data_IF_747815327797
#
_entry.id   IF_747815327797
#
_cell.length_a   1.000
_cell.length_b   1.000
_cell.length_c   1.000
_cell.angle_alpha   90.00
_cell.angle_beta   90.00
_cell.angle_gamma   90.00
#
_symmetry.space_group_name_H-M   'P 1'
#
loop_
_entity.id
_entity.type
_entity.pdbx_description
1 polymer ?
#
# COMPACT_ATOMS: atom_id res chain seq x y z
N UNK A 1 9.97 -11.62 35.67
CA UNK A 1 10.71 -11.05 34.79
C UNK A 1 10.73 -10.16 34.21
N UNK A 2 11.99 -8.89 34.04
CA UNK A 2 11.97 -7.78 33.36
C UNK A 2 11.30 -8.00 32.27
N UNK A 3 10.53 -6.62 31.66
CA UNK A 3 9.65 -6.39 30.87
C UNK A 3 10.45 -6.69 29.23
N UNK A 4 11.59 -6.17 29.34
CA UNK A 4 12.41 -6.56 28.40
C UNK A 4 12.95 -7.89 27.77
N UNK A 5 12.84 -8.70 28.75
CA UNK A 5 13.36 -9.88 28.51
C UNK A 5 12.04 -10.36 28.26
N UNK A 6 10.78 -10.32 28.49
CA UNK A 6 9.34 -10.67 27.82
C UNK A 6 9.44 -10.49 26.77
N UNK A 7 9.51 -9.15 26.25
CA UNK A 7 9.40 -8.90 24.82
C UNK A 7 10.49 -9.55 23.83
N UNK A 8 11.61 -9.29 24.01
CA UNK A 8 12.89 -10.08 23.94
C UNK A 8 12.58 -11.58 23.56
N UNK A 9 12.27 -12.31 24.50
CA UNK A 9 11.34 -14.03 24.57
C UNK A 9 9.94 -14.32 23.53
N UNK A 10 9.35 -13.24 23.94
CA UNK A 10 7.79 -13.61 23.51
C UNK A 10 7.45 -12.81 21.89
N UNK A 11 8.14 -12.15 21.70
CA UNK A 11 7.94 -10.67 20.81
C UNK A 11 8.94 -11.41 19.85
N UNK A 12 10.25 -10.80 20.03
CA UNK A 12 11.23 -10.64 19.25
C UNK A 12 11.81 -12.16 18.56
N UNK A 13 12.19 -12.73 19.49
CA UNK A 13 12.45 -14.58 19.50
C UNK A 13 11.49 -15.35 19.93
N UNK A 14 10.43 -15.47 19.88
CA UNK A 14 9.18 -16.05 19.93
C UNK A 14 9.61 -17.77 20.00
N UNK A 15 9.65 -18.67 20.26
CA UNK A 15 9.35 -20.32 20.26
C UNK A 15 8.37 -20.45 19.07
N UNK A 16 8.37 -20.29 18.26
CA UNK A 16 7.07 -20.43 17.35
C UNK A 16 6.69 -21.99 16.97
N UNK A 17 7.86 -22.47 16.69
CA UNK A 17 7.59 -24.39 16.60
C UNK A 17 6.93 -24.75 17.79
N UNK A 18 7.36 -25.02 18.73
CA UNK A 18 7.09 -24.88 20.43
C UNK A 18 5.46 -24.72 20.34
N UNK A 19 5.02 -23.18 20.56
CA UNK A 19 3.80 -22.53 20.38
C UNK A 19 3.04 -23.14 19.53
N UNK A 20 3.50 -23.53 18.09
CA UNK A 20 2.68 -24.29 17.41
C UNK A 20 2.45 -25.69 18.02
N UNK A 21 2.98 -26.53 18.04
CA UNK A 21 3.16 -28.17 18.33
C UNK A 21 2.16 -27.83 19.90
N UNK A 22 2.29 -26.85 20.45
CA UNK A 22 1.58 -26.54 21.76
C UNK A 22 0.34 -26.28 21.39
N UNK A 23 -0.38 -26.06 19.85
CA UNK A 23 -1.21 -24.86 19.83
C UNK A 23 -1.83 -23.99 20.64
N UNK A 24 -0.64 -23.52 21.22
CA UNK A 24 -0.46 -21.95 21.73
C UNK A 24 -0.77 -20.61 21.25
N UNK A 25 -0.58 -20.89 19.46
CA UNK A 25 -0.46 -19.73 18.66
C UNK A 25 -0.96 -20.11 17.31
N UNK A 26 -2.19 -19.71 16.66
CA UNK A 26 -2.95 -19.95 15.39
C UNK A 26 -1.55 -19.43 14.54
N UNK A 27 -1.81 -20.03 12.71
CA UNK A 27 -1.42 -19.12 12.05
C UNK A 27 -1.27 -17.83 11.60
N UNK A 28 -3.01 -17.53 12.25
CA UNK A 28 -3.40 -16.27 12.07
C UNK A 28 -2.75 -15.01 13.09
N UNK A 29 -2.51 -15.55 13.88
CA UNK A 29 -1.86 -14.81 15.41
C UNK A 29 -0.38 -14.95 15.32
N UNK A 30 0.20 -15.80 14.65
CA UNK A 30 1.40 -15.96 14.29
C UNK A 30 1.94 -14.38 12.94
N UNK A 31 0.94 -14.24 11.99
CA UNK A 31 0.84 -13.30 11.18
C UNK A 31 1.14 -12.02 11.54
N UNK A 32 0.15 -11.87 12.83
CA UNK A 32 -0.29 -10.54 13.52
C UNK A 32 0.93 -10.69 14.47
N UNK A 33 1.55 -11.21 14.93
CA UNK A 33 2.95 -11.23 16.00
C UNK A 33 4.34 -11.07 15.11
N UNK A 34 4.15 -11.21 14.02
CA UNK A 34 5.22 -10.66 13.07
C UNK A 34 4.98 -9.71 12.58
N UNK A 35 3.75 -9.10 12.31
CA UNK A 35 3.50 -7.48 12.26
C UNK A 35 3.67 -6.60 13.43
N UNK A 36 2.86 -7.29 14.35
CA UNK A 36 3.39 -6.18 15.25
C UNK A 36 5.22 -6.17 15.39
N UNK A 37 6.18 -7.53 15.71
CA UNK A 37 7.10 -7.31 15.41
C UNK A 37 8.13 -5.98 14.46
N UNK A 38 7.71 -6.19 13.58
CA UNK A 38 8.50 -5.17 12.60
C UNK A 38 7.48 -3.25 12.61
N UNK A 39 6.94 -2.96 13.77
CA UNK A 39 6.11 -1.84 14.38
C UNK A 39 7.25 -1.94 15.49
N UNK A 40 7.78 -3.03 16.07
CA UNK A 40 8.59 -2.61 16.90
C UNK A 40 10.06 -2.58 17.38
N UNK A 41 10.68 -3.43 16.54
CA UNK A 41 12.03 -3.61 16.60
C UNK A 41 12.48 -2.75 14.90
N UNK A 42 13.96 -2.51 15.12
CA UNK A 42 14.56 -2.43 14.01
C UNK A 42 15.06 -3.09 13.47
N UNK A 43 15.26 -3.85 11.85
CA UNK A 43 16.00 -4.98 11.81
C UNK A 43 16.80 -3.88 11.01
N UNK A 44 18.37 -5.55 10.76
CA UNK A 44 19.64 -4.95 10.20
C UNK A 44 19.57 -5.22 8.69
N UNK A 45 20.56 -5.07 7.89
CA UNK A 45 20.32 -5.43 6.60
C UNK A 45 20.14 -6.55 6.12
N UNK A 46 20.77 -7.73 7.27
CA UNK A 46 20.13 -9.18 6.76
C UNK A 46 18.71 -9.64 7.72
N UNK A 47 17.83 -8.53 7.64
CA UNK A 47 16.66 -9.45 8.21
C UNK A 47 16.43 -9.84 9.68
N UNK A 48 17.66 -9.31 10.50
CA UNK A 48 17.41 -9.88 11.82
C UNK A 48 16.73 -8.74 12.75
N UNK A 49 15.82 -9.36 13.74
CA UNK A 49 15.41 -7.86 14.66
C UNK A 49 16.89 -7.25 15.49
N UNK A 50 16.66 -6.46 15.98
CA UNK A 50 17.78 -5.73 17.13
C UNK A 50 17.13 -5.13 18.05
N UNK A 51 17.31 -3.34 18.20
CA UNK A 51 16.90 -2.46 19.24
C UNK A 51 15.05 -2.16 18.67
N UNK A 52 14.69 -1.85 19.94
CA UNK A 52 13.57 -1.16 19.91
C UNK A 52 13.75 0.14 19.15
N UNK A 53 12.47 0.47 18.64
CA UNK A 53 13.05 1.85 17.67
C UNK A 53 12.68 2.46 18.72
N UNK A 54 13.88 3.54 18.29
CA UNK A 54 14.20 4.55 19.14
C UNK A 54 12.71 5.62 19.24
N UNK A 55 12.51 6.02 20.74
CA UNK A 55 11.37 7.22 20.84
C UNK A 55 9.99 5.92 21.32
N UNK A 56 10.17 4.52 21.39
CA UNK A 56 9.12 3.74 21.50
C UNK A 56 9.42 3.87 22.71
N UNK A 57 8.14 3.85 23.30
CA UNK A 57 7.94 3.11 25.03
C UNK A 57 6.87 2.53 25.39
N UNK A 58 7.28 1.23 26.19
CA UNK A 58 6.72 0.47 27.23
C UNK A 58 5.66 1.00 28.22
N UNK A 59 4.45 0.30 28.03
CA UNK A 59 3.55 0.93 29.15
C UNK A 59 2.53 -0.68 29.69
N UNK A 60 2.16 0.12 31.06
CA UNK A 60 1.16 -0.89 31.31
C UNK A 60 0.42 -0.13 32.08
N UNK A 61 -1.13 -0.39 32.26
CA UNK A 61 -2.07 0.57 32.86
C UNK A 61 -1.81 1.91 32.41
N UNK A 62 -1.58 2.49 31.27
CA UNK A 62 -1.21 4.09 31.14
C UNK A 62 0.14 4.46 31.76
N UNK A 63 0.65 3.36 32.92
CA UNK A 63 1.88 4.22 32.92
C UNK A 63 3.65 3.55 32.29
N UNK A 64 4.39 4.55 31.83
CA UNK A 64 5.63 3.99 31.43
C UNK A 64 6.21 3.45 32.30
N UNK A 65 6.87 2.00 31.47
CA UNK A 65 7.67 0.96 32.15
C UNK A 65 9.18 1.29 32.62
N UNK A 66 9.76 1.66 33.31
CA UNK A 66 11.22 1.76 33.24
C UNK A 66 11.61 0.64 33.28
N UNK A 67 13.24 0.48 32.68
CA UNK A 67 13.99 -0.76 32.22
C UNK A 67 14.25 -1.25 33.67
N UNK A 68 14.62 -2.71 33.92
CA UNK A 68 14.41 -3.69 34.61
C UNK A 68 13.33 -3.76 35.47
N UNK A 69 12.09 -2.90 35.29
CA UNK A 69 10.84 -3.42 35.89
C UNK A 69 10.01 -4.57 35.91
N UNK A 70 9.96 -5.39 36.54
CA UNK A 70 8.96 -6.36 36.15
C UNK A 70 7.72 -6.28 36.04
N UNK A 71 6.60 -5.81 35.32
CA UNK A 71 5.72 -6.08 34.33
C UNK A 71 4.44 -6.93 35.86
N UNK A 72 3.15 -6.50 36.14
CA UNK A 72 2.35 -6.94 37.03
C UNK A 72 1.35 -7.81 36.39
N UNK A 73 0.99 -8.82 36.80
CA UNK A 73 -0.04 -9.63 36.12
C UNK A 73 -1.37 -9.14 36.59
N UNK A 74 -2.26 -9.10 35.44
CA UNK A 74 -3.48 -8.99 35.61
C UNK A 74 -4.59 -10.23 35.41
N UNK A 75 -5.55 -9.96 35.48
CA UNK A 75 -6.89 -10.71 35.27
C UNK A 75 -7.49 -10.43 34.08
N UNK A 76 -7.44 -11.49 33.34
CA UNK A 76 -7.86 -11.42 31.62
C UNK A 76 -8.91 -12.51 31.13
N UNK A 77 -9.18 -12.75 29.85
CA UNK A 77 -10.02 -13.58 29.16
C UNK A 77 -9.64 -13.79 28.15
N UNK A 78 -9.51 -15.36 28.00
CA UNK A 78 -9.41 -16.49 26.93
C UNK A 78 -10.68 -17.12 26.31
N UNK A 79 -11.93 -16.09 25.97
CA UNK A 79 -12.93 -16.58 25.41
C UNK A 79 -14.07 -16.38 27.03
N UNK A 80 -14.00 -17.64 27.82
CA UNK A 80 -15.14 -17.42 28.85
C UNK A 80 -14.16 -17.83 30.20
N UNK A 81 -12.66 -18.20 29.85
CA UNK A 81 -11.88 -18.30 30.56
C UNK A 81 -10.93 -17.22 31.48
N UNK A 82 -11.34 -17.22 32.80
CA UNK A 82 -10.26 -16.13 33.37
C UNK A 82 -8.77 -16.49 33.20
N UNK A 83 -7.96 -16.07 33.02
CA UNK A 83 -6.53 -16.49 32.56
C UNK A 83 -5.85 -14.69 33.47
N UNK A 84 -4.48 -15.55 33.94
CA UNK A 84 -3.49 -14.47 34.40
C UNK A 84 -2.62 -14.02 32.79
N UNK A 85 -2.80 -12.53 32.87
CA UNK A 85 -2.14 -11.52 31.73
C UNK A 85 -1.21 -10.77 32.13
N UNK A 86 -0.30 -10.33 31.32
CA UNK A 86 0.81 -9.65 31.62
C UNK A 86 0.36 -8.44 30.00
N UNK A 87 -0.64 -7.55 30.69
CA UNK A 87 -0.80 -6.40 29.40
C UNK A 87 0.28 -5.16 29.50
N UNK A 88 0.88 -5.07 28.34
CA UNK A 88 1.77 -4.33 27.99
C UNK A 88 1.12 -3.56 26.90
N UNK A 89 1.43 -2.62 26.62
CA UNK A 89 0.81 -1.44 24.91
C UNK A 89 2.80 -0.82 24.95
N UNK A 90 2.78 -0.81 23.85
CA UNK A 90 3.76 -0.44 22.99
C UNK A 90 3.21 1.16 22.20
N UNK A 91 3.89 1.91 22.78
CA UNK A 91 3.44 3.29 22.59
C UNK A 91 4.98 4.17 21.45
N UNK A 92 4.03 4.33 20.64
CA UNK A 92 4.98 4.64 18.87
C UNK A 92 5.05 5.92 18.82
N UNK A 93 4.41 7.16 19.30
CA UNK A 93 3.32 8.30 19.38
C UNK A 93 5.31 9.19 18.94
N UNK A 94 6.02 9.09 19.33
CA UNK A 94 7.70 9.88 19.01
C UNK A 94 8.71 8.93 18.46
N UNK A 95 8.43 7.81 18.05
CA UNK A 95 8.76 6.94 17.08
C UNK A 95 9.16 7.67 15.80
N UNK A 96 11.13 7.44 15.36
CA UNK A 96 11.63 8.49 14.06
C UNK A 96 11.79 7.67 12.88
N UNK A 97 11.46 8.44 11.84
CA UNK A 97 12.15 7.97 10.51
C UNK A 97 13.63 6.84 10.52
N UNK A 98 13.27 5.88 10.99
CA UNK A 98 14.80 4.99 11.41
C UNK A 98 14.33 4.04 10.97
N UNK A 99 13.73 3.37 9.82
CA UNK A 99 13.31 1.80 9.18
C UNK A 99 14.46 2.06 8.40
N UNK A 100 15.08 0.46 8.22
CA UNK A 100 16.20 0.21 7.42
C UNK A 100 15.67 -0.48 6.64
N UNK A 101 14.82 -0.20 5.55
CA UNK A 101 13.85 -0.63 4.28
C UNK A 101 14.54 -2.05 3.91
N UNK A 102 15.85 -2.31 3.67
CA UNK A 102 17.21 -3.02 3.42
C UNK A 102 16.27 -4.71 4.02
N UNK A 103 16.86 -3.79 5.30
CA UNK A 103 16.70 -5.11 6.39
C UNK A 103 15.06 -5.13 6.74
N UNK A 104 14.23 -4.48 6.32
CA UNK A 104 12.73 -4.45 6.55
C UNK A 104 12.16 -6.15 5.49
N UNK A 105 12.55 -5.21 4.37
CA UNK A 105 12.29 -6.20 3.10
C UNK A 105 13.02 -7.82 3.30
N UNK A 106 14.23 -7.85 3.21
CA UNK A 106 15.12 -8.80 3.88
C UNK A 106 14.31 -9.52 5.03
N UNK A 107 13.65 -8.98 5.87
CA UNK A 107 13.11 -9.99 7.27
C UNK A 107 11.57 -10.98 6.45
N UNK A 108 11.18 -9.87 5.69
CA UNK A 108 9.75 -10.13 5.11
C UNK A 108 9.73 -11.23 3.71
N UNK A 109 10.79 -10.90 3.28
CA UNK A 109 11.16 -12.26 2.62
C UNK A 109 11.64 -13.23 3.03
N UNK A 110 12.49 -13.76 3.84
CA UNK A 110 13.32 -14.95 4.66
C UNK A 110 11.92 -15.51 5.04
N UNK A 111 11.19 -14.94 5.88
CA UNK A 111 9.95 -15.59 6.67
C UNK A 111 9.00 -16.19 5.29
N UNK A 112 8.65 -16.07 4.02
CA UNK A 112 7.94 -16.59 3.33
C UNK A 112 8.33 -16.77 1.88
N UNK A 113 9.57 -16.92 2.00
CA UNK A 113 10.57 -17.07 0.36
C UNK A 113 10.05 -17.73 -0.50
N UNK A 114 9.73 -19.11 0.10
CA UNK A 114 9.54 -20.11 -1.06
C UNK A 114 7.94 -19.19 -1.79
N UNK A 115 6.90 -18.59 -0.88
CA UNK A 115 5.96 -18.16 -1.26
C UNK A 115 6.53 -16.62 -2.03
N UNK A 116 7.44 -15.95 -2.20
CA UNK A 116 7.35 -14.88 -2.82
C UNK A 116 8.69 -15.63 -4.35
N UNK A 117 9.20 -16.27 -4.20
CA UNK A 117 9.97 -17.46 -4.97
C UNK A 117 9.06 -18.08 -6.40
N UNK A 118 8.03 -18.82 -5.88
CA UNK A 118 6.73 -19.30 -6.48
C UNK A 118 6.13 -17.82 -7.09
N UNK A 119 5.96 -17.13 -6.08
CA UNK A 119 5.03 -15.81 -7.27
C UNK A 119 6.26 -15.44 -8.71
N UNK A 120 7.53 -15.15 -8.63
CA UNK A 120 8.37 -14.55 -9.34
C UNK A 120 8.83 -15.25 -10.35
N UNK A 121 8.67 -16.81 -10.03
CA UNK A 121 8.44 -17.83 -11.22
C UNK A 121 7.18 -17.88 -12.04
N UNK A 122 5.99 -17.83 -11.32
CA UNK A 122 4.98 -17.47 -12.50
C UNK A 122 4.67 -16.43 -12.96
N UNK A 123 5.16 -15.49 -12.66
CA UNK A 123 5.14 -14.52 -13.36
C UNK A 123 6.32 -14.29 -14.69
N UNK A 124 7.23 -15.00 -15.04
CA UNK A 124 8.04 -15.45 -15.95
C UNK A 124 7.19 -16.56 -16.88
N UNK A 125 6.86 -17.70 -16.30
CA UNK A 125 6.02 -18.60 -16.65
C UNK A 125 5.18 -18.32 -17.80
N UNK A 126 4.38 -16.91 -17.76
CA UNK A 126 3.18 -16.44 -18.42
C UNK A 126 3.47 -16.02 -20.02
N UNK A 127 5.19 -16.07 -20.26
CA UNK A 127 5.20 -15.99 -21.24
C UNK A 127 6.45 -16.60 -22.03
N UNK A 128 7.00 -17.52 -20.95
CA UNK A 128 8.32 -18.48 -20.76
C UNK A 128 7.87 -19.80 -20.73
N UNK A 129 8.79 -20.73 -21.79
CA UNK A 129 8.72 -22.14 -20.27
C UNK A 129 9.35 -22.42 -19.14
N UNK A 130 8.61 -23.36 -18.27
CA UNK A 130 9.55 -23.63 -17.58
C UNK A 130 10.92 -23.44 -17.57
N UNK A 131 11.68 -23.73 -18.16
CA UNK A 131 13.14 -24.11 -18.72
C UNK A 131 13.57 -22.99 -18.59
N UNK A 132 12.84 -22.23 -19.44
CA UNK A 132 13.42 -20.99 -19.96
C UNK A 132 13.10 -19.60 -18.75
N UNK A 133 12.19 -19.91 -17.98
CA UNK A 133 12.28 -19.01 -16.69
C UNK A 133 13.59 -19.52 -15.94
N UNK A 134 13.61 -20.46 -15.68
CA UNK A 134 14.50 -20.79 -15.01
C UNK A 134 15.97 -20.54 -15.27
N UNK A 135 16.56 -20.78 -16.85
CA UNK A 135 17.55 -19.86 -17.43
C UNK A 135 17.47 -17.88 -17.16
N UNK A 136 16.15 -17.64 -16.77
CA UNK A 136 16.05 -16.19 -16.88
C UNK A 136 16.77 -16.12 -15.01
N UNK A 137 15.88 -16.87 -14.42
CA UNK A 137 16.08 -16.69 -13.10
C UNK A 137 17.48 -16.75 -12.34
N UNK A 138 18.19 -17.61 -13.24
CA UNK A 138 20.01 -17.34 -12.85
C UNK A 138 20.15 -15.42 -12.95
N UNK A 139 19.83 -15.38 -13.69
CA UNK A 139 20.04 -13.38 -13.84
C UNK A 139 21.15 -13.41 -14.47
N UNK A 140 22.12 -14.58 -15.28
CA UNK A 140 23.59 -14.53 -15.73
C UNK A 140 24.00 -13.51 -16.82
N UNK A 141 22.86 -12.82 -17.13
CA UNK A 141 23.13 -11.74 -18.45
C UNK A 141 22.56 -10.49 -18.26
N UNK A 142 22.81 -9.29 -19.09
CA UNK A 142 21.82 -8.14 -19.30
C UNK A 142 20.61 -8.20 -18.99
N UNK A 143 20.34 -9.06 -20.42
CA UNK A 143 19.04 -9.60 -20.90
C UNK A 143 18.23 -10.31 -20.02
N UNK A 144 18.74 -11.71 -19.58
CA UNK A 144 18.03 -12.26 -18.15
C UNK A 144 17.16 -11.45 -17.03
N UNK A 145 18.19 -10.55 -16.54
CA UNK A 145 17.57 -9.73 -16.03
C UNK A 145 17.15 -8.14 -16.03
N UNK A 146 17.11 -7.78 -17.34
CA UNK A 146 15.89 -7.17 -17.99
C UNK A 146 14.23 -7.71 -18.55
N UNK A 147 14.16 -9.09 -18.76
CA UNK A 147 13.24 -9.81 -18.79
C UNK A 147 12.61 -9.81 -17.67
N UNK A 148 13.06 -10.79 -16.32
CA UNK A 148 13.15 -10.54 -15.33
C UNK A 148 12.04 -9.45 -14.68
N UNK A 149 12.98 -8.76 -14.86
CA UNK A 149 12.42 -7.38 -14.22
C UNK A 149 11.18 -6.74 -14.92
N UNK A 150 10.93 -6.53 -16.12
CA UNK A 150 9.96 -6.31 -16.84
C UNK A 150 8.54 -7.41 -16.94
N UNK A 151 8.76 -8.97 -16.38
CA UNK A 151 7.62 -9.69 -16.27
C UNK A 151 7.29 -9.41 -15.16
N UNK A 152 8.48 -9.05 -14.70
CA UNK A 152 7.31 -8.57 -12.50
C UNK A 152 6.97 -7.45 -12.90
N UNK A 153 7.40 -6.42 -13.45
CA UNK A 153 6.58 -4.93 -13.68
C UNK A 153 5.10 -5.46 -14.25
N UNK A 154 5.27 -6.15 -15.43
CA UNK A 154 3.61 -6.39 -15.99
C UNK A 154 2.50 -7.15 -14.84
N UNK A 155 3.64 -7.91 -14.54
CA UNK A 155 2.88 -8.81 -13.53
C UNK A 155 2.23 -7.99 -12.37
N UNK A 156 2.75 -6.86 -11.56
CA UNK A 156 2.35 -5.64 -10.92
C UNK A 156 0.95 -4.87 -11.58
N UNK A 157 1.54 -4.44 -12.96
CA UNK A 157 0.95 -3.57 -13.50
C UNK A 157 -0.23 -4.25 -14.06
N UNK A 158 -0.50 -5.50 -13.80
CA UNK A 158 -1.75 -6.15 -14.46
C UNK A 158 -3.17 -6.77 -13.34
N UNK A 159 -2.63 -6.00 -12.27
CA UNK A 159 -3.14 -6.44 -11.20
C UNK A 159 -4.32 -5.19 -10.66
N UNK A 160 -5.52 -5.29 -9.80
CA UNK A 160 -6.09 -4.46 -9.67
C UNK A 160 -5.74 -3.07 -9.07
N UNK A 161 -6.22 -2.24 -9.68
CA UNK A 161 -5.46 -0.64 -9.30
C UNK A 161 -7.39 -0.55 -8.24
N UNK A 162 -6.87 -0.80 -7.06
CA UNK A 162 -7.98 -0.81 -5.94
C UNK A 162 -7.45 0.00 -4.30
N UNK A 163 -8.50 0.06 -3.79
CA UNK A 163 -8.57 0.59 -2.28
C UNK A 163 -9.83 -0.22 -0.92
N UNK A 164 -10.91 -1.94 -2.08
CA UNK A 164 -11.33 -2.37 -1.53
C UNK A 164 -10.75 -3.34 -0.44
N UNK A 165 -9.60 -3.81 -0.62
CA UNK A 165 -8.80 -4.59 0.30
C UNK A 165 -8.26 -4.16 1.44
N UNK A 166 -8.48 -2.47 1.46
CA UNK A 166 -8.76 -2.00 2.95
C UNK A 166 -9.30 -2.44 3.70
N UNK A 167 -10.50 -2.65 3.17
CA UNK A 167 -11.97 -3.25 4.18
C UNK A 167 -12.91 -4.18 4.15
N UNK A 168 -11.84 -5.27 3.36
CA UNK A 168 -12.06 -6.65 3.47
C UNK A 168 -10.92 -7.60 3.91
N UNK A 169 -10.94 -9.13 3.85
CA UNK A 169 -9.82 -9.70 4.54
C UNK A 169 -9.36 -9.12 5.89
N UNK A 170 -7.51 -8.81 5.91
CA UNK A 170 -7.32 -8.26 6.72
C UNK A 170 -7.28 -6.91 7.19
N UNK A 171 -8.09 -6.52 6.58
CA UNK A 171 -8.57 -4.66 6.81
C UNK A 171 -7.79 -3.73 6.77
N UNK A 172 -6.37 -4.18 6.62
CA UNK A 172 -5.01 -2.91 6.74
C UNK A 172 -5.16 -1.77 6.06
N UNK A 173 -4.72 -0.67 6.94
CA UNK A 173 -4.84 0.61 6.47
C UNK A 173 -4.04 0.61 5.61
N UNK A 174 -3.07 0.58 5.32
CA UNK A 174 -2.10 0.81 3.96
C UNK A 174 -1.43 -0.57 3.96
N UNK A 175 -0.76 -1.32 3.07
CA UNK A 175 -0.18 -2.72 2.92
C UNK A 175 1.23 -2.25 2.47
N UNK A 176 2.08 -2.82 3.09
CA UNK A 176 3.56 -2.87 2.36
C UNK A 176 3.65 -3.68 1.36
N UNK A 177 4.75 -3.60 0.85
CA UNK A 177 5.21 -4.44 -0.13
C UNK A 177 4.47 -5.71 -0.59
N UNK A 178 5.14 -6.67 0.76
CA UNK A 178 4.63 -7.99 0.36
C UNK A 178 3.36 -8.73 0.90
N UNK A 179 2.69 -7.43 1.58
CA UNK A 179 1.24 -7.52 1.66
C UNK A 179 0.30 -7.19 0.86
N UNK A 180 0.87 -6.53 -0.17
CA UNK A 180 0.39 -6.37 -1.77
C UNK A 180 0.75 -7.23 -2.88
N UNK A 181 1.85 -7.98 -2.52
CA UNK A 181 2.20 -9.20 -3.44
C UNK A 181 1.41 -9.75 -3.01
N UNK A 182 1.12 -10.83 -1.87
CA UNK A 182 -0.05 -11.72 -1.33
C UNK A 182 -1.31 -11.04 -1.96
N UNK A 183 -1.77 -9.62 -1.37
CA UNK A 183 -3.32 -9.46 -2.41
C UNK A 183 -3.24 -9.51 -3.74
N UNK A 184 -2.32 -9.51 -4.83
CA UNK A 184 -2.15 -9.51 -6.02
C UNK A 184 -2.14 -11.36 -6.18
N UNK A 185 -1.83 -11.90 -5.54
CA UNK A 185 -1.73 -13.57 -5.37
C UNK A 185 -3.14 -14.06 -5.63
N UNK A 186 -3.60 -13.39 -4.18
CA UNK A 186 -5.11 -13.76 -4.10
C UNK A 186 -6.01 -13.13 -4.91
N UNK A 187 -5.88 -12.30 -6.18
CA UNK A 187 -6.39 -11.43 -7.10
C UNK A 187 -6.88 -10.00 -7.20
N UNK A 188 -6.30 -9.83 -6.02
CA UNK A 188 -6.72 -8.08 -5.53
C UNK A 188 -5.68 -7.59 -6.34
N UNK A 189 -5.38 -6.18 -5.67
CA UNK A 189 -4.04 -5.50 -6.35
C UNK A 189 -3.69 -4.38 -5.19
N UNK A 190 -3.39 -3.14 -5.54
CA UNK A 190 -3.12 -1.86 -4.79
C UNK A 190 -3.16 -0.53 -5.39
N UNK A 191 -3.01 0.45 -4.64
CA UNK A 191 -2.83 1.57 -5.10
C UNK A 191 -1.55 1.72 -5.76
N UNK A 192 -0.91 2.75 -6.55
CA UNK A 192 0.20 3.52 -6.86
C UNK A 192 1.74 2.92 -5.84
N UNK A 193 1.57 3.45 -4.94
CA UNK A 193 2.39 3.85 -3.56
C UNK A 193 2.42 1.95 -3.33
N UNK A 194 1.33 1.39 -3.11
CA UNK A 194 1.37 -0.18 -2.73
C UNK A 194 2.12 -0.97 -4.03
N UNK A 195 1.85 -1.00 -5.09
CA UNK A 195 2.60 -1.34 -6.18
C UNK A 195 3.63 -1.39 -6.53
N UNK A 196 4.55 0.17 -6.33
CA UNK A 196 5.66 0.12 -6.11
C UNK A 196 6.63 -0.48 -5.24
N UNK A 197 6.17 -0.10 -4.37
CA UNK A 197 6.71 -1.04 -3.11
C UNK A 197 6.81 -2.63 -3.05
N UNK A 198 5.48 -3.33 -3.77
CA UNK A 198 5.46 -4.49 -4.13
C UNK A 198 6.51 -4.78 -5.28
N UNK A 199 6.65 -4.55 -6.08
CA UNK A 199 7.73 -4.64 -6.89
C UNK A 199 9.15 -4.17 -6.56
N UNK A 200 9.52 -3.06 -5.95
CA UNK A 200 10.28 -2.97 -5.26
C UNK A 200 11.17 -4.18 -4.31
N UNK A 201 9.97 -4.40 -3.47
CA UNK A 201 10.49 -5.52 -2.40
C UNK A 201 10.72 -6.74 -2.79
N UNK A 202 10.39 -7.02 -4.59
CA UNK A 202 10.35 -8.26 -4.90
C UNK A 202 12.09 -7.89 -5.61
N UNK A 203 12.25 -7.20 -5.88
CA UNK A 203 13.50 -6.50 -7.05
C UNK A 203 14.66 -6.25 -5.77
N UNK A 204 14.07 -6.08 -4.46
CA UNK A 204 15.17 -5.52 -3.73
C UNK A 204 16.34 -6.99 -3.14
N UNK A 205 15.13 -7.74 -3.00
CA UNK A 205 15.61 -9.48 -2.51
C UNK A 205 16.27 -10.18 -3.68
N UNK A 206 16.04 -10.15 -4.71
CA UNK A 206 16.53 -10.41 -6.38
C UNK A 206 18.01 -9.49 -6.91
N UNK A 207 18.27 -8.55 -5.76
CA UNK A 207 19.53 -8.18 -6.00
C UNK A 207 19.56 -6.71 -6.74
N UNK A 208 18.29 -5.95 -7.14
CA UNK A 208 18.29 -5.16 -8.21
C UNK A 208 18.42 -3.90 -7.07
N UNK A 209 19.44 -2.84 -7.65
CA UNK A 209 19.16 -1.58 -7.43
C UNK A 209 18.17 -1.00 -7.95
N UNK A 210 17.60 0.28 -7.01
CA UNK A 210 16.21 1.03 -7.63
C UNK A 210 16.01 2.30 -6.52
N UNK A 211 15.88 3.04 -6.93
CA UNK A 211 15.19 4.42 -6.50
C UNK A 211 13.98 4.88 -6.98
N UNK A 212 13.22 5.51 -5.90
CA UNK A 212 11.64 5.86 -5.49
C UNK A 212 11.31 7.65 -6.31
N UNK A 213 10.82 7.38 -7.44
CA UNK A 213 10.67 8.72 -8.06
C UNK A 213 9.48 8.97 -7.64
N UNK A 214 9.47 10.62 -7.57
CA UNK A 214 8.00 10.88 -7.19
C UNK A 214 7.20 11.85 -8.24
N UNK A 215 6.14 11.63 -8.43
CA UNK A 215 5.01 12.50 -9.66
C UNK A 215 4.26 12.96 -9.60
N UNK A 216 3.36 13.65 -10.35
CA UNK A 216 2.16 14.10 -10.84
C UNK A 216 1.74 15.21 -11.30
N UNK A 217 0.71 16.07 -10.85
CA UNK A 217 -0.45 16.46 -11.91
C UNK A 217 0.33 17.79 -12.06
N UNK A 218 0.91 18.64 -12.97
CA UNK A 218 1.58 20.03 -13.00
C UNK A 218 2.39 20.19 -11.70
N UNK A 219 2.78 19.51 -11.47
CA UNK A 219 4.46 19.48 -10.84
C UNK A 219 5.85 19.62 -11.69
N UNK A 220 5.29 21.44 -12.85
CA UNK A 220 6.16 21.46 -13.55
C UNK A 220 7.63 22.43 -13.36
N UNK A 221 7.53 22.14 -11.68
CA UNK A 221 9.24 22.79 -11.35
C UNK A 221 10.04 22.13 -10.71
N UNK A 222 11.13 22.57 -10.52
CA UNK A 222 12.23 21.32 -9.36
C UNK A 222 11.19 20.98 -8.20
N UNK A 223 11.87 19.34 -7.52
CA UNK A 223 10.89 18.95 -6.03
C UNK A 223 11.48 19.72 -5.33
N UNK A 224 10.50 20.38 -4.22
CA UNK A 224 10.79 21.22 -3.33
C UNK A 224 10.66 20.42 -1.85
N UNK A 225 12.40 19.90 -1.74
CA UNK A 225 12.44 18.89 -1.01
C UNK A 225 11.85 19.36 0.28
N UNK A 226 13.14 20.48 0.97
CA UNK A 226 12.45 20.72 2.15
C UNK A 226 11.04 21.47 2.69
N UNK A 227 9.67 21.55 1.75
CA UNK A 227 9.03 21.18 2.05
C UNK A 227 7.99 19.85 2.56
N UNK A 228 8.40 18.66 1.21
CA UNK A 228 8.25 17.54 1.82
C UNK A 228 8.48 16.91 3.39
N UNK A 229 9.74 18.11 3.13
CA UNK A 229 10.07 17.31 4.58
C UNK A 229 9.69 17.51 6.09
N UNK A 230 9.71 18.77 5.70
CA UNK A 230 8.19 19.92 6.89
C UNK A 230 7.42 19.64 6.65
N UNK A 231 6.40 18.91 5.24
CA UNK A 231 5.05 17.90 5.50
C UNK A 231 5.34 16.77 6.22
N UNK A 232 6.55 15.84 6.42
CA UNK A 232 6.23 14.92 7.17
C UNK A 232 6.55 15.22 8.90
N UNK A 233 6.85 16.00 8.91
CA UNK A 233 6.98 16.52 10.45
C UNK A 233 5.87 16.66 11.20
N UNK A 234 5.05 17.71 10.22
CA UNK A 234 3.26 18.50 10.65
C UNK A 234 2.91 18.03 10.49
N UNK A 235 2.30 16.75 9.45
CA UNK A 235 1.26 15.84 8.93
C UNK A 235 0.39 17.72 8.66
N UNK A 236 0.75 18.39 8.57
CA UNK A 236 -0.07 19.84 8.01
C UNK A 236 -0.18 20.11 6.83
N UNK A 237 -1.12 19.21 6.10
CA UNK A 237 -1.86 18.97 4.55
C UNK A 237 -2.53 19.83 4.38
N UNK A 238 -3.37 20.42 4.93
CA UNK A 238 -4.81 21.85 4.60
C UNK A 238 -4.39 22.57 4.17
N UNK A 239 -3.15 23.43 4.27
CA UNK A 239 -2.57 24.39 3.83
C UNK A 239 -1.55 24.54 2.44
N UNK A 240 -0.69 22.70 2.26
CA UNK A 240 0.30 22.46 1.55
C UNK A 240 -0.38 21.32 0.41
N UNK A 241 -1.71 21.72 -0.08
CA UNK A 241 -2.17 21.34 -1.26
C UNK A 241 -1.17 21.55 -2.53
N UNK A 242 -0.66 22.70 -2.84
CA UNK A 242 0.19 22.99 -3.29
C UNK A 242 2.16 22.16 -3.59
N UNK A 243 2.68 21.51 -2.39
CA UNK A 243 3.30 21.06 -2.51
C UNK A 243 3.00 19.77 -2.57
N UNK A 244 1.50 19.05 -2.18
CA UNK A 244 0.64 17.65 -2.11
C UNK A 244 1.17 16.91 -3.63
N UNK A 245 1.14 18.17 -4.48
CA UNK A 245 0.85 17.57 -6.21
C UNK A 245 2.15 16.56 -6.26
N UNK A 246 3.71 17.14 -5.79
CA UNK A 246 4.27 16.19 -6.07
C UNK A 246 5.01 14.90 -5.65
N UNK A 247 3.93 14.63 -4.82
CA UNK A 247 4.09 12.73 -4.04
C UNK A 247 2.83 12.38 -4.59
N UNK A 248 1.50 12.85 -5.14
CA UNK A 248 0.84 12.01 -5.56
C UNK A 248 0.68 10.50 -6.40
N UNK A 249 1.51 10.69 -6.61
CA UNK A 249 2.31 9.31 -7.72
C UNK A 249 3.64 9.24 -7.56
N UNK A 250 3.82 7.63 -7.67
CA UNK A 250 5.16 6.99 -7.44
C UNK A 250 5.72 5.96 -8.65
N UNK A 251 6.92 5.88 -8.63
CA UNK A 251 7.43 4.94 -9.94
C UNK A 251 8.85 4.48 -9.19
N UNK A 252 9.61 3.58 -9.47
CA UNK A 252 10.96 3.40 -9.91
C UNK A 252 11.78 3.60 -10.70
N UNK A 253 12.78 4.10 -10.59
CA UNK A 253 14.23 4.11 -11.37
C UNK A 253 15.37 2.96 -11.02
N UNK A 254 15.05 2.35 -11.95
CA UNK A 254 16.30 1.02 -11.85
C UNK A 254 17.68 0.97 -12.31
N UNK A 255 18.66 0.78 -11.63
CA UNK A 255 19.91 0.58 -12.46
C UNK A 255 20.26 -0.78 -12.56
N UNK A 256 20.47 -1.21 -13.47
CA UNK A 256 20.87 -2.48 -14.45
C UNK A 256 22.35 -2.46 -15.19
N UNK A 257 23.42 -2.98 -14.53
CA UNK A 257 24.86 -2.76 -15.04
C UNK A 257 24.96 -1.65 -15.88
N UNK A 258 24.77 -0.63 -15.31
CA UNK A 258 25.18 0.47 -15.19
C UNK A 258 23.95 1.81 -16.40
N UNK A 259 22.74 0.85 -17.03
CA UNK A 259 21.88 1.10 -17.58
C UNK A 259 20.58 1.89 -16.84
N UNK A 260 19.69 2.84 -16.76
CA UNK A 260 18.73 3.15 -16.02
C UNK A 260 17.37 3.25 -16.74
N UNK A 261 16.69 2.39 -16.24
CA UNK A 261 15.62 2.15 -16.52
C UNK A 261 14.48 2.51 -15.54
N UNK A 262 13.36 3.82 -15.87
CA UNK A 262 12.20 3.89 -15.17
C UNK A 262 11.18 2.93 -15.85
N UNK A 263 10.30 2.30 -15.12
CA UNK A 263 9.57 1.83 -14.61
C UNK A 263 8.46 2.16 -13.50
N UNK A 264 7.36 2.28 -14.82
CA UNK A 264 5.77 2.79 -14.06
C UNK A 264 4.80 1.41 -13.74
N UNK A 265 4.62 0.68 -12.85
CA UNK A 265 3.96 -0.92 -12.82
C UNK A 265 2.39 -0.06 -12.33
N UNK A 266 2.32 0.80 -11.91
CA UNK A 266 1.30 1.37 -10.82
C UNK A 266 -0.11 1.15 -11.78
N UNK A 267 -0.71 1.06 -13.06
CA UNK A 267 -1.47 0.82 -13.70
C UNK A 267 -3.03 2.24 -13.17
N UNK A 268 -3.85 1.66 -12.83
CA UNK A 268 -5.04 2.87 -12.66
C UNK A 268 -5.21 3.35 -13.97
N UNK A 269 -4.97 4.61 -14.08
CA UNK A 269 -4.79 5.63 -15.56
C UNK A 269 -3.78 5.79 -16.14
N UNK A 270 -2.39 5.35 -15.28
CA UNK A 270 -1.21 5.13 -15.35
C UNK A 270 -0.77 4.39 -16.81
N UNK A 271 -0.25 4.53 -17.84
CA UNK A 271 0.20 3.63 -18.91
C UNK A 271 1.69 2.51 -18.42
N UNK A 272 1.64 1.68 -18.87
CA UNK A 272 2.69 0.80 -18.11
C UNK A 272 4.28 1.01 -18.46
N UNK A 273 4.94 1.61 -17.90
CA UNK A 273 6.35 2.20 -18.39
C UNK A 273 7.15 1.56 -18.14
N UNK A 274 8.09 1.25 -19.19
CA UNK A 274 9.38 0.05 -19.05
C UNK A 274 10.47 1.30 -20.07
N UNK A 275 10.98 2.27 -19.69
CA UNK A 275 11.53 3.26 -20.78
C UNK A 275 12.85 3.25 -20.27
N UNK A 276 14.40 2.91 -21.08
CA UNK A 276 15.25 3.29 -20.96
C UNK A 276 15.84 4.35 -22.22
N UNK A 277 17.05 5.13 -21.74
CA UNK A 277 17.91 5.65 -22.75
C UNK A 277 17.12 6.84 -22.97
N UNK A 278 16.98 7.26 -23.95
CA UNK A 278 16.60 8.56 -24.44
C UNK A 278 15.10 8.30 -24.89
N UNK A 279 14.34 7.11 -24.25
CA UNK A 279 13.29 6.95 -24.17
C UNK A 279 12.42 7.46 -22.63
N UNK A 280 13.40 7.63 -21.42
CA UNK A 280 13.20 8.20 -20.18
C UNK A 280 13.17 9.60 -19.99
N UNK A 281 12.59 10.30 -21.57
CA UNK A 281 12.86 11.88 -21.25
C UNK A 281 11.98 12.56 -20.36
N UNK A 282 11.24 11.29 -19.91
CA UNK A 282 10.15 11.76 -18.39
C UNK A 282 11.42 12.21 -17.46
N UNK A 283 12.78 11.71 -17.34
CA UNK A 283 13.61 12.08 -16.42
C UNK A 283 14.15 13.66 -16.92
N UNK A 284 14.15 13.84 -17.99
CA UNK A 284 14.83 15.35 -18.32
C UNK A 284 14.85 16.28 -17.42
N UNK A 285 15.71 17.20 -17.54
CA UNK A 285 16.21 18.71 -16.44
C UNK A 285 14.91 19.74 -17.08
N UNK A 286 14.94 20.42 -16.22
CA UNK A 286 14.60 21.85 -16.58
C UNK A 286 15.41 22.58 -16.96
N UNK A 287 14.97 23.88 -17.77
CA UNK A 287 13.32 24.13 -18.34
C UNK A 287 12.67 23.17 -19.37
N UNK A 288 13.06 22.50 -19.98
CA UNK A 288 12.69 21.53 -20.84
C UNK A 288 12.33 20.31 -20.64
N UNK A 289 11.57 19.90 -19.21
CA UNK A 289 11.10 18.48 -19.15
C UNK A 289 9.90 17.90 -19.44
N UNK A 290 9.73 16.98 -20.31
CA UNK A 290 8.41 16.83 -20.71
C UNK A 290 7.45 16.44 -19.52
N UNK A 291 6.49 16.34 -19.58
CA UNK A 291 5.49 15.53 -18.87
C UNK A 291 4.73 14.24 -19.49
N UNK A 292 3.97 13.35 -19.03
CA UNK A 292 3.61 12.32 -19.30
C UNK A 292 1.56 13.08 -19.48
N UNK A 293 0.94 13.01 -20.38
CA UNK A 293 -0.02 12.98 -20.44
C UNK A 293 -1.20 11.71 -19.96
N UNK A 294 -1.89 12.03 -18.91
CA UNK A 294 -2.21 11.00 -18.12
C UNK A 294 -3.83 10.95 -18.25
N UNK A 295 -4.87 10.37 -18.61
CA UNK A 295 -6.50 10.33 -17.98
C UNK A 295 -6.95 10.30 -16.69
N UNK A 296 -6.82 11.30 -16.17
CA UNK A 296 -7.82 11.20 -14.53
C UNK A 296 -9.08 11.17 -14.92
N UNK A 297 -9.97 10.06 -14.91
CA UNK A 297 -11.31 10.32 -15.27
C UNK A 297 -11.37 10.77 -16.14
N UNK A 298 -12.42 12.21 -15.61
CA UNK A 298 -12.82 13.02 -16.73
C UNK A 298 -11.57 13.81 -17.48
N UNK A 299 -10.35 13.76 -17.08
CA UNK A 299 -9.41 15.01 -17.47
C UNK A 299 -8.25 14.66 -17.70
N UNK A 300 -7.54 15.24 -18.81
CA UNK A 300 -5.85 14.46 -18.87
C UNK A 300 -5.38 15.56 -18.45
N UNK A 301 -4.32 15.16 -17.71
CA UNK A 301 -2.97 15.92 -16.88
C UNK A 301 -1.55 15.79 -17.09
N UNK A 302 -1.18 16.52 -16.98
CA UNK A 302 0.64 16.04 -17.32
C UNK A 302 1.12 16.00 -16.29
N UNK A 303 1.64 14.63 -15.86
CA UNK A 303 2.56 13.88 -14.69
C UNK A 303 3.82 14.55 -15.25
N UNK A 304 4.39 15.29 -14.21
CA UNK A 304 6.05 15.31 -14.12
C UNK A 304 6.82 14.32 -13.33
N UNK A 305 7.70 13.55 -13.40
CA UNK A 305 8.42 12.30 -12.66
C UNK A 305 9.74 13.17 -12.10
N UNK A 306 9.75 12.66 -11.08
CA UNK A 306 11.08 13.81 -10.56
C UNK A 306 11.83 12.74 -9.56
N UNK A 307 13.26 12.48 -9.71
CA UNK A 307 14.26 11.91 -8.78
C UNK A 307 13.92 13.41 -7.46
N UNK A 308 14.31 12.46 -6.01
CA UNK A 308 13.95 12.90 -5.14
C UNK A 308 14.49 12.23 -4.19
N UNK A 309 15.54 13.06 -2.64
CA UNK A 309 16.07 12.42 -1.57
C UNK A 309 15.45 11.19 -1.33
N UNK A 310 15.78 10.13 -0.88
CA UNK A 310 15.07 8.99 -0.73
C UNK A 310 14.51 8.65 0.36
N UNK A 311 14.56 9.86 0.98
CA UNK A 311 14.33 10.06 2.94
C UNK A 311 12.81 10.42 2.87
N UNK A 312 12.72 11.28 1.72
CA UNK A 312 10.98 11.74 1.69
C UNK A 312 10.12 10.58 1.31
N UNK A 313 10.26 9.96 0.01
CA UNK A 313 9.33 8.79 -0.35
C UNK A 313 9.40 7.64 0.67
N UNK A 314 9.92 7.42 1.02
CA UNK A 314 10.34 6.35 2.35
C UNK A 314 9.69 6.55 3.94
N UNK A 315 10.06 7.85 4.23
CA UNK A 315 9.03 8.37 5.29
C UNK A 315 7.66 8.54 5.03
N UNK A 316 7.39 9.01 3.66
CA UNK A 316 6.20 9.51 3.79
C UNK A 316 5.45 7.57 3.69
N UNK A 317 6.08 6.80 2.72
CA UNK A 317 5.52 5.53 3.37
C UNK A 317 5.51 4.65 4.70
N UNK A 318 6.62 4.61 5.70
CA UNK A 318 6.39 4.56 6.97
C UNK A 318 5.10 5.05 7.61
N UNK A 319 5.25 6.84 7.24
CA UNK A 319 4.03 7.45 7.82
C UNK A 319 2.21 6.98 7.29
N UNK A 320 2.57 6.23 6.44
CA UNK A 320 0.90 5.59 5.72
C UNK A 320 0.80 4.47 6.27
N UNK A 321 1.71 3.84 6.09
CA UNK A 321 1.56 2.08 7.27
C UNK A 321 1.25 2.80 8.84
N UNK A 322 1.72 3.41 9.50
CA UNK A 322 2.10 3.58 10.87
C UNK A 322 1.36 4.66 11.66
N UNK A 323 1.18 5.69 11.36
CA UNK A 323 1.36 7.03 12.03
C UNK A 323 0.14 8.18 11.13
N UNK A 324 -0.62 7.88 9.98
CA UNK A 324 -1.90 8.26 9.43
C UNK A 324 -3.45 7.45 9.83
N UNK A 325 -3.53 7.44 10.60
CA UNK A 325 -4.87 6.74 10.79
C UNK A 325 -5.66 6.43 9.84
N UNK A 326 -6.09 7.48 9.00
CA UNK A 326 -6.63 8.11 8.30
C UNK A 326 -6.56 7.74 6.75
N UNK A 327 -5.03 6.97 6.56
CA UNK A 327 -5.04 6.65 5.33
C UNK A 327 -5.70 6.28 4.15
N UNK A 328 -6.34 4.61 5.13
CA UNK A 328 -7.49 4.40 4.21
C UNK A 328 -8.55 5.34 3.52
N UNK A 329 -9.00 6.11 4.36
CA UNK A 329 -10.10 7.23 4.13
C UNK A 329 -9.45 8.30 3.41
N UNK A 330 -8.72 8.84 3.66
CA UNK A 330 -8.06 9.61 2.63
C UNK A 330 -7.65 9.65 0.87
N UNK A 331 -7.25 8.26 0.85
CA UNK A 331 -6.81 7.56 -0.49
C UNK A 331 -7.95 7.36 -1.26
N UNK A 332 -9.25 6.91 -0.55
CA UNK A 332 -10.83 6.78 -1.36
C UNK A 332 -11.33 8.01 -1.61
N UNK A 333 -11.45 9.10 -0.48
CA UNK A 333 -12.45 9.77 -0.49
C UNK A 333 -11.32 11.40 -1.15
N UNK A 334 -10.30 11.66 -0.04
CA UNK A 334 -9.91 13.02 -0.88
C UNK A 334 -8.68 13.00 -2.01
N UNK A 335 -8.02 11.72 -2.28
CA UNK A 335 -7.90 11.52 -2.87
C UNK A 335 -8.65 11.07 -4.42
N UNK A 336 -9.86 10.89 -4.33
CA UNK A 336 -10.90 10.39 -5.30
C UNK A 336 -10.21 9.05 -6.09
N UNK A 337 -9.47 8.12 -5.07
CA UNK A 337 -9.16 6.90 -5.95
C UNK A 337 -10.33 5.74 -5.79
N UNK A 338 -11.49 6.00 -5.32
CA UNK A 338 -12.35 5.05 -5.23
C UNK A 338 -11.88 3.86 -4.80
N UNK A 339 -13.09 3.01 -4.44
CA UNK A 339 -12.93 1.28 -4.26
C UNK A 339 -11.68 0.69 -5.48
N UNK A 340 -12.21 1.17 -6.94
CA UNK A 340 -11.84 0.49 -7.98
C UNK A 340 -11.55 1.75 -9.13
N UNK A 341 -10.27 1.01 -9.94
CA UNK A 341 -10.04 1.12 -10.89
C UNK A 341 -9.43 1.09 -11.83
N UNK A 342 -10.09 1.02 -13.53
CA UNK A 342 -9.75 0.13 -14.55
C UNK A 342 -9.45 0.98 -15.84
N UNK A 343 -9.46 1.15 -16.78
CA UNK A 343 -9.46 1.16 -17.64
C UNK A 343 -10.95 1.70 -18.31
N UNK A 344 -11.82 0.58 -17.50
CA UNK A 344 -13.31 1.04 -18.23
C UNK A 344 -14.01 0.87 -17.58
N UNK A 345 -13.85 1.05 -16.17
CA UNK A 345 -14.74 1.51 -14.58
C UNK A 345 -14.04 2.01 -13.99
N UNK A 346 -14.84 2.89 -12.79
CA UNK A 346 -14.59 3.48 -11.93
C UNK A 346 -15.75 3.40 -11.06
N UNK A 347 -15.24 2.78 -9.86
CA UNK A 347 -16.02 2.30 -8.38
C UNK A 347 -16.01 3.43 -7.22
N UNK A 348 -16.80 4.17 -6.68
CA UNK A 348 -16.49 4.68 -5.62
C UNK A 348 -17.78 4.96 -4.49
N UNK A 349 -17.59 5.35 -3.20
CA UNK A 349 -18.41 5.01 -2.32
C UNK A 349 -19.00 6.41 -2.21
N UNK A 350 -20.25 7.08 -1.15
CA UNK A 350 -20.70 7.93 -1.35
C UNK A 350 -21.26 7.99 0.17
N UNK A 351 -20.38 8.35 1.43
CA UNK A 351 -20.86 8.30 2.27
C UNK A 351 -21.86 9.42 3.05
N UNK A 352 -23.36 9.19 3.56
CA UNK A 352 -24.30 9.98 3.88
C UNK A 352 -24.65 9.88 4.94
N UNK A 353 -25.43 11.12 5.89
CA UNK A 353 -26.65 10.86 7.06
C UNK A 353 -28.02 11.12 6.41
N UNK A 354 -28.34 12.26 5.49
CA UNK A 354 -29.30 11.98 4.83
C UNK A 354 -29.51 11.90 3.45
N UNK A 355 -30.63 12.01 3.15
CA UNK A 355 -30.97 11.90 1.59
C UNK A 355 -30.88 13.10 0.96
N UNK A 356 -30.86 14.22 1.63
CA UNK A 356 -30.56 15.49 0.61
C UNK A 356 -29.08 15.36 0.54
N UNK A 357 -28.50 15.13 1.65
CA UNK A 357 -27.07 14.89 1.66
C UNK A 357 -26.30 14.21 0.39
N UNK A 358 -27.14 12.80 0.54
CA UNK A 358 -26.97 11.95 -1.00
C UNK A 358 -26.95 12.47 -2.25
N UNK A 359 -28.10 12.71 -2.22
CA UNK A 359 -29.02 13.61 -3.54
C UNK A 359 -27.83 15.05 -4.18
N UNK A 360 -27.05 15.64 -2.98
CA UNK A 360 -26.24 16.59 -3.46
C UNK A 360 -24.74 16.10 -4.28
N UNK A 361 -24.63 15.23 -3.56
CA UNK A 361 -23.38 14.06 -4.13
C UNK A 361 -23.78 13.74 -5.49
N UNK A 362 -24.78 12.89 -5.25
CA UNK A 362 -25.17 12.50 -6.59
C UNK A 362 -25.67 13.42 -7.71
N UNK A 363 -25.50 14.40 -7.61
CA UNK A 363 -25.61 15.09 -8.55
C UNK A 363 -24.46 16.16 -9.06
N UNK A 364 -23.32 16.40 -8.46
CA UNK A 364 -21.92 16.29 -8.81
C UNK A 364 -21.42 15.68 -9.95
N UNK A 365 -22.00 14.29 -9.26
CA UNK A 365 -21.36 12.78 -10.48
C UNK A 365 -21.87 13.22 -11.37
N UNK A 366 -23.62 12.57 -11.45
CA UNK A 366 -24.31 13.60 -12.88
C UNK A 366 -23.86 14.86 -13.42
N UNK A 367 -23.59 16.01 -13.05
CA UNK A 367 -22.78 16.61 -13.63
C UNK A 367 -22.47 16.55 -14.40
N UNK A 368 -21.26 16.10 -13.80
CA UNK A 368 -19.59 15.51 -13.80
C UNK A 368 -19.28 14.43 -15.37
N UNK A 369 -20.24 13.54 -14.89
CA UNK A 369 -20.46 12.03 -16.51
C UNK A 369 -21.55 13.02 -17.41
N UNK A 370 -22.29 13.66 -17.42
CA UNK A 370 -23.03 14.44 -18.39
C UNK A 370 -22.06 15.10 -19.65
N UNK A 371 -21.09 16.03 -18.95
CA UNK A 371 -20.25 16.81 -19.29
C UNK A 371 -19.44 16.10 -20.21
N UNK A 372 -18.95 14.95 -20.56
CA UNK A 372 -18.38 14.10 -21.03
C UNK A 372 -18.95 12.68 -21.73
N UNK A 373 -20.46 12.99 -21.83
CA UNK A 373 -20.70 11.86 -22.30
C UNK A 373 -20.54 10.82 -21.70
N UNK A 374 -20.26 10.21 -20.26
CA UNK A 374 -20.18 9.02 -19.67
C UNK A 374 -21.43 8.37 -18.74
N UNK A 375 -21.32 7.31 -19.67
CA UNK A 375 -22.33 6.02 -18.64
C UNK A 375 -21.95 5.99 -17.14
N UNK A 376 -22.90 5.94 -16.56
CA UNK A 376 -22.76 6.39 -14.51
C UNK A 376 -24.26 4.95 -14.31
N UNK A 377 -24.11 4.58 -13.08
CA UNK A 377 -25.01 4.61 -12.26
C UNK A 377 -24.47 4.76 -10.78
N UNK A 378 -25.74 5.26 -9.84
CA UNK A 378 -25.46 5.75 -8.56
C UNK A 378 -26.93 5.22 -7.94
N UNK A 379 -26.36 4.65 -6.71
CA UNK A 379 -27.47 3.96 -5.86
C UNK A 379 -27.04 4.56 -4.75
N UNK A 380 -28.24 5.02 -3.39
CA UNK A 380 -28.32 5.18 -2.57
C UNK A 380 -28.14 3.75 -1.45
N UNK A 381 -28.11 2.78 -1.98
CA UNK A 381 -27.66 1.34 -1.62
C UNK A 381 -26.10 0.70 -1.63
N UNK A 382 -25.89 -0.61 -1.33
CA UNK A 382 -25.13 -0.79 -1.44
C UNK A 382 -25.12 -2.01 -2.40
N UNK A 383 -25.24 -2.12 -3.36
CA UNK A 383 -25.44 -3.50 -4.27
C UNK A 383 -24.86 -2.98 -5.95
N UNK A 384 -25.34 -3.93 -6.73
CA UNK A 384 -24.69 -3.71 -8.16
C UNK A 384 -25.74 -4.37 -9.54
N UNK A 385 -27.08 -3.85 -8.55
CA UNK A 385 -27.96 -4.60 -10.05
C UNK A 385 -28.50 -3.51 -11.04
N UNK A 386 -27.80 -2.06 -10.99
CA UNK A 386 -28.06 -1.71 -12.56
C UNK A 386 -27.35 -1.85 -13.73
N UNK A 387 -27.38 -1.79 -15.10
CA UNK A 387 -26.95 -2.65 -15.73
C UNK A 387 -25.63 -2.60 -16.03
N UNK A 388 -25.17 -1.18 -15.74
CA UNK A 388 -23.39 -0.84 -15.32
C UNK A 388 -22.85 -1.83 -14.81
N UNK A 389 -23.51 -1.99 -13.15
CA UNK A 389 -22.78 -3.22 -12.01
C UNK A 389 -22.71 -4.64 -12.84
N UNK A 390 -24.01 -5.17 -13.26
CA UNK A 390 -24.34 -6.22 -13.98
C UNK A 390 -22.76 -6.33 -14.99
N UNK A 391 -22.79 -5.46 -15.74
CA UNK A 391 -21.25 -5.54 -16.19
C UNK A 391 -19.83 -5.38 -16.02
N UNK A 392 -20.06 -4.53 -14.87
CA UNK A 392 -18.86 -4.69 -14.06
C UNK A 392 -18.36 -5.97 -13.53
N UNK A 393 -19.76 -6.56 -12.27
CA UNK A 393 -19.47 -7.96 -12.11
C UNK A 393 -18.97 -8.66 -12.90
N UNK A 394 -19.66 -8.87 -13.97
CA UNK A 394 -19.57 -9.82 -15.09
C UNK A 394 -17.93 -9.90 -15.56
N UNK A 395 -17.03 -8.89 -15.58
CA UNK A 395 -15.77 -8.65 -16.50
C UNK A 395 -14.57 -8.63 -15.31
N UNK A 396 -15.62 -8.53 -13.98
CA UNK A 396 -14.82 -8.06 -12.93
C UNK A 396 -15.07 -9.05 -11.45
N UNK A 397 -14.89 -10.18 -11.64
CA UNK A 397 -16.32 -10.85 -10.74
C UNK A 397 -15.54 -11.39 -9.05
N UNK A 398 -14.15 -11.35 -9.06
CA UNK A 398 -13.31 -10.83 -7.89
C UNK A 398 -13.71 -9.29 -7.30
N UNK A 399 -12.99 -8.56 -8.08
CA UNK A 399 -13.38 -6.79 -7.92
C UNK A 399 -14.61 -6.64 -7.16
N UNK A 400 -15.68 -6.82 -8.27
CA UNK A 400 -17.40 -6.80 -7.28
C UNK A 400 -17.60 -7.39 -6.22
N UNK A 401 -17.36 -8.91 -6.13
CA UNK A 401 -17.38 -9.18 -4.66
C UNK A 401 -17.09 -8.46 -3.25
N UNK A 402 -15.32 -7.92 -3.69
CA UNK A 402 -14.82 -7.36 -2.57
C UNK A 402 -15.90 -5.93 -2.57
N UNK A 403 -15.75 -5.52 -3.42
CA UNK A 403 -16.28 -3.95 -3.50
C UNK A 403 -17.55 -4.29 -2.84
N UNK A 404 -18.57 -5.52 -2.54
CA UNK A 404 -19.43 -5.80 -1.77
C UNK A 404 -19.40 -5.79 -0.55
N UNK A 405 -18.27 -7.01 -0.01
CA UNK A 405 -17.58 -7.22 0.75
C UNK A 405 -17.43 -5.70 2.05
N UNK A 406 -16.56 -4.99 1.11
CA UNK A 406 -15.82 -4.00 1.88
C UNK A 406 -17.06 -3.14 2.99
N UNK A 407 -18.59 -3.21 2.43
CA UNK A 407 -19.04 -1.76 2.66
C UNK A 407 -19.43 -1.70 4.75
N UNK A 408 -19.35 -2.62 5.69
CA UNK A 408 -19.84 -2.43 7.19
C UNK A 408 -18.15 -2.26 7.46
N UNK A 409 -17.07 -2.99 6.72
CA UNK A 409 -15.89 -1.69 7.73
C UNK A 409 -15.44 -0.82 7.06
N UNK A 410 -15.61 -0.22 5.80
CA UNK A 410 -15.83 0.98 5.18
C UNK A 410 -16.55 1.85 5.78
N UNK A 411 -17.98 1.79 6.48
CA UNK A 411 -18.77 2.33 7.44
C UNK A 411 -18.43 2.49 8.55
N UNK A 412 -17.83 1.63 9.07
CA UNK A 412 -17.30 1.45 11.20
C UNK A 412 -16.11 2.55 10.58
N UNK A 413 -14.78 1.83 9.74
CA UNK A 413 -13.66 2.96 9.68
C UNK A 413 -14.14 4.60 9.10
N UNK A 414 -14.98 4.84 8.60
CA UNK A 414 -15.90 6.57 7.84
C UNK A 414 -16.47 6.98 9.52
N UNK A 415 -17.21 5.92 10.32
CA UNK A 415 -17.82 6.83 11.51
C UNK A 415 -16.43 6.79 12.54
N UNK A 416 -15.82 6.35 12.47
CA UNK A 416 -14.90 6.40 13.77
C UNK A 416 -14.25 7.48 13.51
N UNK A 417 -14.02 8.12 12.40
CA UNK A 417 -13.23 8.95 11.81
C UNK A 417 -14.43 10.49 11.90
N UNK A 418 -15.51 10.36 11.11
CA UNK A 418 -17.01 11.57 10.43
C UNK A 418 -17.96 11.61 11.66
N UNK A 419 -17.78 10.72 12.37
CA UNK A 419 -18.73 10.40 13.99
C UNK A 419 -19.62 9.50 13.07
N UNK A 420 -20.93 8.62 13.95
CA UNK A 420 -21.78 7.87 13.50
C UNK A 420 -22.73 8.10 12.91
N UNK A 421 -23.48 7.45 12.44
CA UNK A 421 -24.93 7.23 12.04
C UNK A 421 -24.84 7.57 10.33
N UNK A 422 -24.03 6.98 9.32
CA UNK A 422 -23.60 7.03 8.06
C UNK A 422 -23.95 6.01 7.67
N UNK A 423 -24.98 6.18 6.25
CA UNK A 423 -24.95 5.25 5.51
C UNK A 423 -23.60 5.47 3.91
N UNK A 424 -24.03 4.23 3.52
CA UNK A 424 -23.08 4.63 1.96
C UNK A 424 -24.11 3.46 0.99
N UNK A 425 -23.70 4.62 -0.38
CA UNK A 425 -24.20 4.65 -1.43
C UNK A 425 -23.02 4.13 -2.36
N UNK A 426 -23.48 3.69 -3.64
CA UNK A 426 -22.48 3.55 -4.67
C UNK A 426 -22.38 3.97 -5.88
N UNK A 427 -21.30 4.47 -6.62
CA UNK A 427 -21.19 5.21 -7.93
C UNK A 427 -20.43 4.45 -8.96
N UNK A 428 -20.96 4.02 -9.59
CA UNK A 428 -20.40 3.16 -11.03
C UNK A 428 -20.08 4.04 -11.64
N UNK A 429 -18.89 4.47 -12.68
CA UNK A 429 -18.74 5.11 -14.14
C UNK A 429 -18.05 4.13 -14.34
N UNK A 430 -18.77 4.07 -16.14
CA UNK A 430 -18.36 3.04 -17.73
C UNK A 430 -17.09 4.19 -17.91
N UNK A 431 -15.96 3.95 -17.98
CA UNK A 431 -14.62 4.76 -18.69
C UNK A 431 -14.63 4.52 -19.74
N UNK A 432 -14.41 5.11 -20.71
CA UNK A 432 -14.48 4.97 -22.29
C UNK A 432 -12.88 4.70 -22.55
N UNK A 433 -12.66 3.23 -23.20
CA UNK A 433 -11.64 2.70 -23.69
C UNK A 433 -10.60 3.41 -24.38
#
# INVERSE_FOLDING_TARGET
MPWERLLDKYLKNPPIEQLCEQRRITPESLQNLLAIQDLVYVSDDNGRLHDIFTGATTKQQSRTLAPGVVPVTGAGLAGDTEVSVIDLAIDRMNVSYARNWVGFHKSRWSKNETVFVGFVRSALERYHSPAEAGVILEQKSLNAKLTLLRALAERIWEADFESYSRFTGQKLIFKSGDETVRNIMDGGGGVCSEKVQALKFLTDNLGYESEYLLAGPNANRPIPEEKLRELLSTFEFEFSKRYMRYWQHMALLYRVEGREILVDATNGNIPFLFLAGDEAKLLGEYPGKEPLAVRMSLHEEAFYYHRVSQDIPENLLFALEGWIPEADLIQVFENELGLFISKGYFVTAIPYKTQSEFQRVERQYKSACEKVGMQYAISDGWDLDSEIGGQFAKKHPFASNQVLASHQHLLSRYNESEGPGHQAGLVLIKLGA
#
